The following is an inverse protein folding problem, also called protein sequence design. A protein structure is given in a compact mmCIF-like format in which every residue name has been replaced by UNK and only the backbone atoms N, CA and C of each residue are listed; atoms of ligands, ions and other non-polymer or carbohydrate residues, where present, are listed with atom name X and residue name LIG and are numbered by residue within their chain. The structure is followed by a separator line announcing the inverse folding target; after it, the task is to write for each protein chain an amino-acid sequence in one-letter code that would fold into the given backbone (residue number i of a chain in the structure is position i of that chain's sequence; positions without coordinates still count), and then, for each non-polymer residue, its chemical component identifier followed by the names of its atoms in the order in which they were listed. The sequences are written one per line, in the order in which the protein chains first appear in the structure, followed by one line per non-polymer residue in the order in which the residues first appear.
data_IF_155684930222
#
_entry.id   IF_155684930222
#
_cell.length_a   1.000
_cell.length_b   1.000
_cell.length_c   1.000
_cell.angle_alpha   90.00
_cell.angle_beta   90.00
_cell.angle_gamma   90.00
#
_symmetry.space_group_name_H-M   'P 1'
#
loop_
_entity.id
_entity.type
_entity.pdbx_description
1 polymer ?
#
# COMPACT_ATOMS: atom_id res chain seq x y z
N UNK A 1 -12.00 -20.37 -1.55
CA UNK A 1 -11.31 -21.36 -1.74
C UNK A 1 -10.48 -22.32 -3.01
N UNK A 2 -11.44 -23.06 -3.76
CA UNK A 2 -11.42 -23.27 -4.64
C UNK A 2 -11.40 -22.47 -6.55
N UNK A 3 -12.22 -21.66 -6.20
CA UNK A 3 -12.08 -20.37 -7.12
C UNK A 3 -10.68 -19.59 -7.17
N UNK A 4 -10.10 -19.55 -5.72
CA UNK A 4 -8.57 -19.26 -6.23
C UNK A 4 -7.68 -20.38 -6.59
N UNK A 5 -7.96 -21.56 -6.27
CA UNK A 5 -6.89 -22.23 -6.38
C UNK A 5 -7.17 -22.25 -7.98
N UNK A 6 -8.19 -22.17 -8.88
CA UNK A 6 -8.87 -22.22 -10.18
C UNK A 6 -7.66 -21.14 -10.62
N UNK A 7 -8.13 -20.11 -9.97
CA UNK A 7 -7.36 -18.49 -10.70
C UNK A 7 -6.13 -18.45 -10.55
N UNK A 8 -5.21 -19.14 -9.66
CA UNK A 8 -4.16 -19.64 -9.62
C UNK A 8 -3.27 -20.39 -10.67
N UNK A 9 -4.42 -21.60 -11.12
CA UNK A 9 -3.94 -22.58 -12.26
C UNK A 9 -3.92 -21.53 -13.29
N UNK A 10 -5.04 -21.10 -13.90
CA UNK A 10 -5.05 -19.96 -14.57
C UNK A 10 -4.06 -19.14 -15.13
N UNK A 11 -3.47 -18.53 -13.54
CA UNK A 11 -2.33 -16.94 -13.82
C UNK A 11 -0.99 -18.08 -14.31
N UNK A 12 -1.21 -19.49 -14.26
CA UNK A 12 0.18 -19.80 -14.94
C UNK A 12 0.32 -19.82 -16.51
N UNK A 13 -0.96 -20.02 -16.83
CA UNK A 13 -1.20 -19.97 -18.33
C UNK A 13 -1.31 -18.95 -19.33
N UNK A 14 -2.08 -17.86 -18.73
CA UNK A 14 -2.55 -16.29 -19.53
C UNK A 14 -2.49 -15.57 -18.40
N UNK A 15 -1.55 -14.84 -17.65
CA UNK A 15 -1.44 -14.62 -16.71
C UNK A 15 -2.00 -12.66 -17.43
N UNK A 16 -1.81 -12.25 -18.44
CA UNK A 16 -1.83 -11.11 -18.56
C UNK A 16 -3.59 -10.90 -18.64
N UNK A 17 -3.97 -11.72 -19.47
CA UNK A 17 -5.21 -11.60 -19.42
C UNK A 17 -6.23 -11.74 -18.65
N UNK A 18 -6.00 -12.94 -17.75
CA UNK A 18 -6.57 -13.13 -16.83
C UNK A 18 -6.99 -11.75 -15.63
N UNK A 19 -5.55 -11.27 -15.65
CA UNK A 19 -5.97 -10.31 -14.38
C UNK A 19 -6.66 -8.61 -14.72
N UNK A 20 -6.20 -8.82 -16.53
CA UNK A 20 -7.68 -7.74 -17.12
C UNK A 20 -9.04 -8.53 -17.38
N UNK A 21 -9.42 -9.59 -17.09
CA UNK A 21 -10.27 -9.88 -16.84
C UNK A 21 -10.89 -9.98 -15.90
N UNK A 22 -10.33 -10.04 -14.51
CA UNK A 22 -10.43 -10.29 -13.06
C UNK A 22 -10.76 -8.75 -12.63
N UNK A 23 -9.95 -8.26 -13.45
CA UNK A 23 -10.14 -6.40 -12.71
C UNK A 23 -11.80 -5.61 -13.21
N UNK A 24 -11.74 -6.22 -14.59
CA UNK A 24 -13.03 -5.83 -15.20
C UNK A 24 -14.19 -6.77 -14.38
N UNK A 25 -14.22 -7.46 -14.63
CA UNK A 25 -15.11 -8.20 -13.95
C UNK A 25 -15.23 -7.94 -12.41
N UNK A 26 -14.15 -7.46 -11.83
CA UNK A 26 -14.58 -6.82 -10.38
C UNK A 26 -13.97 -5.13 -9.46
N UNK A 27 -14.86 -4.57 -11.16
CA UNK A 27 -15.08 -3.31 -11.41
C UNK A 27 -16.68 -2.71 -10.41
N UNK A 28 -16.27 -1.86 -10.02
CA UNK A 28 -17.93 -1.22 -8.97
C UNK A 28 -18.54 -0.73 -9.94
N UNK A 29 -19.34 -1.48 -10.78
CA UNK A 29 -20.96 -1.38 -11.56
C UNK A 29 -22.05 -0.77 -10.85
N UNK A 30 -21.89 -0.84 -9.60
CA UNK A 30 -23.41 0.08 -8.64
C UNK A 30 -22.82 0.88 -8.13
N UNK A 31 -22.07 1.80 -8.48
CA UNK A 31 -21.74 3.38 -8.82
C UNK A 31 -22.66 3.67 -10.19
N UNK A 32 -23.90 3.85 -10.36
CA UNK A 32 -24.76 3.95 -11.86
C UNK A 32 -24.80 5.08 -12.56
N UNK A 33 -23.78 6.01 -12.09
CA UNK A 33 -22.85 6.75 -13.24
C UNK A 33 -21.47 6.75 -14.27
N UNK A 34 -20.95 5.28 -13.49
CA UNK A 34 -20.05 4.25 -14.45
C UNK A 34 -20.15 4.30 -15.78
N UNK A 35 -20.16 5.17 -16.86
CA UNK A 35 -20.26 4.81 -18.06
C UNK A 35 -19.18 3.41 -18.23
N UNK A 36 -19.72 2.57 -19.18
CA UNK A 36 -18.95 1.60 -19.96
C UNK A 36 -17.59 1.70 -20.29
N UNK A 37 -16.76 2.28 -18.55
CA UNK A 37 -15.12 1.78 -18.64
C UNK A 37 -14.52 0.78 -18.82
N UNK A 38 -14.11 0.15 -19.75
CA UNK A 38 -13.24 -1.02 -19.41
C UNK A 38 -11.75 -0.78 -19.57
N UNK A 39 -10.96 -0.93 -18.35
CA UNK A 39 -9.85 -1.41 -18.00
C UNK A 39 -9.31 -2.12 -18.97
N UNK A 40 -8.14 -1.25 -19.76
CA UNK A 40 -7.18 -1.82 -20.78
C UNK A 40 -5.89 -2.37 -19.81
N UNK A 41 -4.89 -3.53 -20.32
CA UNK A 41 -3.70 -3.39 -20.06
C UNK A 41 -3.14 -2.13 -20.22
N UNK A 42 -3.04 -1.28 -20.72
CA UNK A 42 -1.69 -0.02 -20.93
C UNK A 42 -2.78 0.92 -19.96
N UNK A 43 -3.88 0.70 -19.38
CA UNK A 43 -3.97 1.72 -18.29
C UNK A 43 -3.81 1.07 -16.97
N UNK A 44 -3.68 0.27 -16.92
CA UNK A 44 -3.10 -0.74 -15.71
C UNK A 44 -1.56 -0.79 -15.17
N UNK A 45 -1.12 -0.40 -16.67
CA UNK A 45 0.40 -0.17 -17.13
C UNK A 45 1.11 1.19 -16.66
N UNK A 46 0.09 1.89 -16.96
CA UNK A 46 0.55 3.61 -16.58
C UNK A 46 0.00 3.71 -15.56
N UNK A 47 -1.30 3.30 -15.01
CA UNK A 47 -1.66 3.48 -13.32
C UNK A 47 -2.36 2.26 -12.32
N UNK A 48 -1.85 1.70 -12.20
CA UNK A 48 -1.31 0.45 -11.51
C UNK A 48 -2.61 0.37 -10.10
N UNK A 49 -2.91 1.48 -9.45
CA UNK A 49 -4.10 1.79 -8.57
C UNK A 49 -5.13 1.70 -9.23
N UNK A 50 -5.50 1.56 -10.72
CA UNK A 50 -7.25 1.37 -10.73
C UNK A 50 -7.08 -0.71 -10.59
N UNK A 51 -6.50 -1.20 -10.72
CA UNK A 51 -6.79 -2.79 -9.63
C UNK A 51 -7.32 -2.45 -8.52
N UNK A 52 -7.06 -1.30 -7.35
CA UNK A 52 -7.92 -1.26 -6.24
C UNK A 52 -9.50 -0.71 -6.66
N UNK A 53 -9.64 -0.23 -7.96
CA UNK A 53 -10.90 0.26 -8.04
C UNK A 53 -11.84 -0.48 -8.27
N UNK A 54 -12.00 -1.52 -7.20
CA UNK A 54 -13.22 -2.85 -7.00
C UNK A 54 -13.87 -2.56 -6.32
N UNK A 55 -15.47 -3.23 -6.52
CA UNK A 55 -16.22 -3.47 -5.72
C UNK A 55 -15.93 -3.24 -4.03
N UNK A 56 -16.73 -2.57 -3.34
CA UNK A 56 -16.35 -2.69 -1.88
C UNK A 56 -16.12 -3.53 -1.17
N UNK A 57 -16.91 -4.71 -1.48
CA UNK A 57 -17.25 -6.03 -0.90
C UNK A 57 -16.55 -6.95 -1.16
N UNK A 58 -15.11 -6.75 -1.97
CA UNK A 58 -13.72 -6.97 -2.08
C UNK A 58 -12.94 -7.45 -1.34
N UNK A 59 -12.77 -5.85 -0.26
CA UNK A 59 -12.34 -5.61 1.22
C UNK A 59 -12.82 -6.27 2.71
N UNK A 60 -14.18 -7.01 2.23
CA UNK A 60 -14.18 -7.82 3.12
C UNK A 60 -14.76 -9.23 2.13
N UNK A 61 -13.73 -9.58 1.84
CA UNK A 61 -13.76 -11.26 0.95
C UNK A 61 -12.59 -11.51 0.88
N UNK A 62 -11.76 -12.02 2.26
CA UNK A 62 -10.40 -12.68 1.75
C UNK A 62 -9.37 -13.15 0.38
N UNK A 63 -10.15 -13.86 0.03
CA UNK A 63 -9.74 -14.92 -0.97
C UNK A 63 -9.49 -13.94 -1.97
N UNK A 64 -10.77 -13.61 -2.36
CA UNK A 64 -10.54 -12.17 -3.94
C UNK A 64 -9.46 -11.29 -3.34
N UNK A 65 -9.35 -11.01 -2.50
CA UNK A 65 -7.99 -9.83 -1.79
C UNK A 65 -6.89 -9.94 -2.34
N UNK A 66 -6.66 -11.26 -2.17
CA UNK A 66 -5.61 -12.50 -2.07
C UNK A 66 -5.38 -12.12 -3.51
N UNK A 67 -6.04 -12.50 -4.25
CA UNK A 67 -6.31 -12.27 -5.89
C UNK A 67 -5.83 -11.16 -6.18
N UNK A 68 -6.39 -10.34 -6.08
CA UNK A 68 -6.19 -8.37 -6.17
C UNK A 68 -4.80 -7.88 -5.63
N UNK A 69 -4.51 -8.31 -4.76
CA UNK A 69 -3.25 -7.79 -4.14
C UNK A 69 -2.00 -8.49 -5.06
N UNK A 70 -2.12 -9.83 -5.50
CA UNK A 70 -1.05 -10.77 -6.13
C UNK A 70 -1.17 -9.62 -7.58
N UNK A 71 -2.29 -9.48 -8.19
CA UNK A 71 -2.66 -8.61 -9.72
C UNK A 71 -1.71 -7.12 -9.17
N UNK A 72 -2.13 -6.16 -8.15
CA UNK A 72 -1.45 -5.26 -7.63
C UNK A 72 0.32 -5.32 -7.91
N UNK A 73 0.32 -6.51 -6.89
CA UNK A 73 2.05 -6.58 -6.97
C UNK A 73 2.87 -6.62 -7.85
N UNK A 74 1.97 -7.01 -9.16
CA UNK A 74 2.40 -7.30 -10.24
C UNK A 74 2.24 -5.91 -11.41
N UNK A 75 1.32 -5.33 -11.16
CA UNK A 75 1.17 -4.17 -11.97
C UNK A 75 1.78 -3.09 -11.41
N UNK A 76 2.32 -2.69 -10.18
CA UNK A 76 3.11 -1.94 -9.81
C UNK A 76 5.09 -2.18 -10.09
N UNK A 77 5.32 -3.41 -10.22
CA UNK A 77 6.27 -3.97 -10.45
C UNK A 77 6.89 -3.95 -12.22
N UNK A 78 4.85 -3.59 -12.98
CA UNK A 78 5.50 -3.58 -14.53
C UNK A 78 5.02 -2.27 -14.59
N UNK A 79 4.71 -1.04 -13.54
CA UNK A 79 4.35 0.32 -13.89
C UNK A 79 6.05 0.39 -13.80
N UNK A 80 6.81 0.36 -12.86
CA UNK A 80 7.79 0.81 -12.44
C UNK A 80 9.21 0.26 -13.12
N UNK A 81 9.04 -0.90 -14.01
CA UNK A 81 9.64 -1.31 -15.31
C UNK A 81 9.47 -0.92 -16.64
N UNK A 82 8.22 0.02 -16.99
CA UNK A 82 7.72 0.64 -17.95
C UNK A 82 8.56 1.75 -17.75
N UNK A 83 8.19 2.37 -16.77
CA UNK A 83 8.81 4.08 -16.66
C UNK A 83 10.30 3.82 -16.59
N UNK A 84 11.15 2.88 -16.05
CA UNK A 84 12.62 2.55 -16.18
C UNK A 84 12.90 2.55 -17.86
N UNK A 85 12.00 1.79 -18.48
CA UNK A 85 12.20 1.45 -20.30
C UNK A 85 11.70 2.93 -20.90
N UNK A 86 10.81 3.72 -20.18
CA UNK A 86 10.77 5.04 -20.91
C UNK A 86 11.63 5.72 -20.68
N UNK A 87 12.76 6.04 -19.49
CA UNK A 87 13.84 7.14 -19.91
C UNK A 87 14.77 6.40 -20.12
N UNK A 88 15.08 5.17 -20.68
CA UNK A 88 16.49 4.73 -21.44
C UNK A 88 15.66 5.22 -22.87
N UNK A 89 14.25 4.44 -23.55
CA UNK A 89 13.95 5.09 -24.91
C UNK A 89 13.74 6.89 -25.01
N UNK A 90 13.96 7.12 -24.19
CA UNK A 90 13.49 8.51 -24.40
C UNK A 90 14.58 9.37 -23.67
N UNK A 91 16.20 9.27 -24.14
CA UNK A 91 16.92 10.27 -23.76
C UNK A 91 16.81 11.70 -24.04
N UNK A 92 17.40 12.59 -23.07
CA UNK A 92 17.54 14.11 -23.45
C UNK A 92 18.56 14.42 -24.46
N UNK A 93 17.69 14.55 -25.37
CA UNK A 93 18.79 15.40 -26.99
C UNK A 93 19.18 16.43 -26.41
N UNK A 94 20.15 16.85 -26.08
CA UNK A 94 20.85 18.48 -25.69
C UNK A 94 20.27 19.05 -26.67
N UNK A 95 19.21 19.96 -26.33
CA UNK A 95 18.45 21.14 -27.32
C UNK A 95 17.41 22.00 -27.03
N UNK A 96 18.45 23.19 -26.23
CA UNK A 96 18.28 24.37 -26.33
C UNK A 96 17.83 24.14 -24.62
N UNK A 97 18.48 24.43 -23.83
CA UNK A 97 18.51 25.78 -22.95
C UNK A 97 17.77 25.54 -21.09
N UNK A 98 17.26 24.28 -21.63
CA UNK A 98 15.72 23.96 -20.73
C UNK A 98 16.70 22.36 -19.96
N UNK A 99 17.37 23.11 -19.27
CA UNK A 99 18.24 21.27 -18.79
C UNK A 99 17.28 20.66 -17.21
N UNK A 100 16.21 20.04 -17.77
CA UNK A 100 15.62 19.00 -17.01
C UNK A 100 17.04 18.02 -17.04
N UNK A 101 18.19 17.97 -16.11
CA UNK A 101 19.18 16.91 -15.96
C UNK A 101 18.51 15.34 -16.05
N UNK A 102 19.32 14.43 -16.67
CA UNK A 102 18.57 12.46 -16.47
C UNK A 102 18.64 12.28 -15.37
N UNK A 103 19.17 12.98 -14.29
CA UNK A 103 19.40 13.08 -13.10
C UNK A 103 18.27 13.31 -12.03
N UNK A 104 17.43 14.69 -12.60
CA UNK A 104 16.13 14.89 -12.02
C UNK A 104 15.12 13.86 -12.70
N UNK A 105 15.45 13.40 -13.76
CA UNK A 105 14.36 12.90 -14.63
C UNK A 105 14.28 11.49 -13.35
N UNK A 106 15.57 11.08 -12.92
CA UNK A 106 14.90 9.63 -12.29
C UNK A 106 14.85 9.88 -11.16
N UNK A 107 15.59 10.70 -10.47
CA UNK A 107 14.76 11.07 -9.16
C UNK A 107 13.17 11.75 -9.11
N UNK A 108 12.52 12.04 -10.17
CA UNK A 108 11.41 12.55 -10.35
C UNK A 108 10.42 10.78 -10.72
N UNK A 109 11.53 9.92 -11.35
CA UNK A 109 10.59 9.00 -11.60
C UNK A 109 10.63 8.16 -10.16
N UNK A 110 11.85 7.81 -9.56
CA UNK A 110 11.72 7.48 -8.36
C UNK A 110 10.65 7.94 -7.43
N UNK A 111 10.03 9.21 -7.31
CA UNK A 111 9.17 9.90 -6.71
C UNK A 111 7.96 9.28 -6.74
N UNK A 112 7.54 9.04 -8.68
CA UNK A 112 6.45 8.85 -8.62
C UNK A 112 6.47 7.34 -8.66
N UNK A 113 7.44 6.41 -8.44
CA UNK A 113 7.04 5.29 -7.92
C UNK A 113 6.74 4.84 -6.51
N UNK A 114 7.29 5.78 -5.71
CA UNK A 114 7.14 5.47 -4.21
C UNK A 114 6.16 6.38 -3.84
N UNK A 115 5.64 7.27 -4.69
CA UNK A 115 4.02 7.97 -4.83
C UNK A 115 2.95 6.73 -4.76
N UNK A 116 3.16 6.21 -5.94
CA UNK A 116 2.25 4.90 -6.47
C UNK A 116 2.19 4.04 -5.83
N UNK A 117 3.20 3.11 -5.05
CA UNK A 117 3.23 2.53 -3.61
C UNK A 117 2.97 2.70 -2.56
N UNK A 118 3.19 3.98 -1.93
CA UNK A 118 2.68 4.19 -0.51
C UNK A 118 1.39 4.98 -0.73
N UNK A 119 0.77 5.22 -2.16
CA UNK A 119 -1.07 5.64 -2.16
C UNK A 119 -1.79 4.02 -2.15
N UNK A 120 -1.07 2.69 -2.89
CA UNK A 120 -1.52 1.30 -2.44
C UNK A 120 -1.58 1.07 -1.21
N UNK A 121 -0.52 0.90 -0.41
CA UNK A 121 -0.75 0.89 0.75
C UNK A 121 -1.78 1.62 1.79
N UNK A 122 -1.47 3.08 1.40
CA UNK A 122 -2.74 4.18 1.94
C UNK A 122 -4.54 3.14 1.84
N UNK A 123 -4.93 2.84 0.68
CA UNK A 123 -6.16 2.80 0.21
C UNK A 123 -5.96 1.22 1.15
N UNK A 124 -5.07 0.23 1.27
CA UNK A 124 -4.93 -1.06 2.00
C UNK A 124 -5.25 -0.90 3.11
N UNK A 125 -4.53 -0.24 3.91
CA UNK A 125 -5.06 0.51 5.64
C UNK A 125 -6.27 1.06 5.51
N UNK A 126 -7.10 1.75 5.13
CA UNK A 126 -8.11 2.33 4.83
C UNK A 126 -9.11 1.16 4.95
N UNK A 127 -8.77 0.07 4.08
CA UNK A 127 -9.63 -0.95 3.59
C UNK A 127 -9.41 -1.99 5.14
N UNK A 128 -9.02 -1.80 5.86
CA UNK A 128 -8.68 -2.24 7.23
C UNK A 128 -9.76 -1.67 8.45
N UNK A 129 -9.86 -0.19 8.11
CA UNK A 129 -11.47 0.09 9.15
C UNK A 129 -12.33 -0.52 9.34
N UNK A 130 -12.68 -0.39 10.66
CA UNK A 130 -13.90 -1.09 10.75
C UNK A 130 -15.67 0.07 10.32
N UNK A 131 -16.25 -0.81 10.29
CA UNK A 131 -17.61 -0.22 9.48
C UNK A 131 -18.77 -0.15 10.43
N UNK A 132 -19.62 0.28 10.72
CA UNK A 132 -20.87 0.10 11.11
C UNK A 132 -21.87 -1.36 10.59
N UNK A 133 -21.07 -1.08 9.48
CA UNK A 133 -21.71 -2.68 8.50
C UNK A 133 -21.05 -3.77 9.88
N UNK A 134 -19.77 -3.60 9.26
CA UNK A 134 -18.84 -4.68 10.39
C UNK A 134 -19.69 -4.53 11.46
N UNK A 135 -20.04 -3.78 12.37
CA UNK A 135 -20.86 -4.16 13.83
C UNK A 135 -22.28 -4.50 13.88
N UNK A 136 -22.61 -4.51 12.97
CA UNK A 136 -23.96 -5.10 12.77
C UNK A 136 -23.93 -6.37 12.64
N UNK A 137 -23.15 -6.80 11.50
CA UNK A 137 -22.94 -8.69 11.21
C UNK A 137 -21.95 -9.02 11.94
N UNK A 138 -22.34 -9.82 12.50
CA UNK A 138 -20.44 -11.09 13.16
C UNK A 138 -20.03 -11.54 11.54
N UNK A 139 -20.48 -11.86 10.67
CA UNK A 139 -19.69 -12.26 9.69
C UNK A 139 -18.26 -11.70 8.83
N UNK A 140 -19.01 -9.87 9.00
CA UNK A 140 -18.46 -9.21 8.60
C UNK A 140 -17.14 -8.67 9.36
N UNK A 141 -17.63 -8.93 10.71
CA UNK A 141 -16.17 -9.00 11.71
C UNK A 141 -15.11 -9.55 11.38
N UNK A 142 -15.60 -11.14 10.96
CA UNK A 142 -14.82 -12.22 10.65
C UNK A 142 -14.22 -12.26 9.52
N UNK A 143 -14.83 -11.43 8.31
CA UNK A 143 -14.09 -10.97 7.23
C UNK A 143 -13.02 -10.16 7.42
N UNK A 144 -13.21 -9.05 8.06
CA UNK A 144 -12.93 -8.38 8.42
C UNK A 144 -10.98 -8.26 9.06
N UNK A 145 -11.35 -9.12 9.99
CA UNK A 145 -10.08 -10.20 10.80
C UNK A 145 -8.62 -10.56 9.58
N UNK A 146 -9.96 -11.68 8.53
CA UNK A 146 -9.05 -12.38 7.93
C UNK A 146 -8.83 -11.06 6.72
N UNK A 147 -9.07 -10.22 6.42
CA UNK A 147 -8.31 -9.24 5.42
C UNK A 147 -7.10 -8.12 6.46
N UNK A 148 -7.73 -7.76 7.28
CA UNK A 148 -7.03 -7.51 8.12
C UNK A 148 -5.01 -8.04 8.41
N UNK A 149 -5.35 -9.92 8.64
CA UNK A 149 -4.48 -10.25 8.06
C UNK A 149 -3.86 -10.53 6.85
N UNK A 150 -4.22 -10.22 5.93
CA UNK A 150 -3.94 -10.48 4.37
C UNK A 150 -2.89 -9.18 4.28
N UNK A 151 -3.35 -8.48 4.38
CA UNK A 151 -3.15 -6.96 4.28
C UNK A 151 -2.14 -6.48 5.23
N UNK A 152 -1.75 -7.13 6.15
CA UNK A 152 -0.74 -6.75 7.13
C UNK A 152 0.22 -7.77 6.90
N UNK A 153 -0.25 -9.02 6.21
CA UNK A 153 1.12 -9.80 5.76
C UNK A 153 1.48 -9.24 4.50
N UNK A 154 1.04 -8.67 3.92
CA UNK A 154 0.97 -8.18 2.23
C UNK A 154 2.43 -6.54 2.44
N UNK A 155 1.77 -6.00 3.68
CA UNK A 155 2.35 -4.66 3.90
C UNK A 155 4.04 -5.46 4.57
N UNK A 156 4.12 -6.32 5.27
CA UNK A 156 5.07 -6.90 5.88
C UNK A 156 6.01 -6.98 5.18
N UNK A 157 5.78 -7.78 3.73
CA UNK A 157 6.71 -8.77 2.86
C UNK A 157 7.29 -6.79 2.12
N UNK A 158 6.01 -6.16 1.81
CA UNK A 158 6.17 -4.66 0.72
C UNK A 158 7.86 -3.31 2.24
N UNK A 159 7.62 -4.20 3.41
CA UNK A 159 8.75 -3.10 4.77
C UNK A 159 10.07 -3.70 4.22
N UNK A 160 10.00 -5.75 4.31
CA UNK A 160 10.91 -5.91 4.42
C UNK A 160 11.86 -5.53 3.00
N UNK A 161 11.50 -5.45 1.95
CA UNK A 161 11.72 -5.10 1.11
C UNK A 161 12.37 -4.14 0.11
N UNK A 162 11.24 -3.01 0.94
CA UNK A 162 11.77 -1.64 0.74
C UNK A 162 11.22 -0.85 2.02
N UNK A 163 12.20 -0.64 2.81
CA UNK A 163 11.83 0.11 4.56
C UNK A 163 12.00 1.32 4.41
N UNK A 164 12.26 2.25 2.90
CA UNK A 164 11.64 3.29 3.14
C UNK A 164 10.08 3.75 2.49
N UNK A 165 9.36 2.57 2.26
CA UNK A 165 7.70 2.56 2.21
C UNK A 165 7.18 2.76 3.39
N UNK A 166 8.49 2.07 4.41
CA UNK A 166 7.34 2.00 5.89
C UNK A 166 7.20 3.64 6.55
N UNK A 167 8.64 4.10 6.46
CA UNK A 167 8.93 5.37 6.67
C UNK A 167 8.31 6.02 5.87
N UNK A 168 7.68 6.34 4.78
CA UNK A 168 7.18 7.38 3.77
C UNK A 168 5.72 7.28 4.25
N UNK A 169 4.90 5.62 4.45
CA UNK A 169 3.49 5.74 4.94
C UNK A 169 3.31 6.13 6.32
N UNK A 170 4.11 6.05 6.79
CA UNK A 170 3.68 6.66 8.49
C UNK A 170 4.65 8.43 8.93
N UNK A 171 5.20 8.90 7.75
CA UNK A 171 5.24 10.16 7.58
C UNK A 171 3.72 10.72 6.71
N UNK A 172 3.25 9.96 5.71
CA UNK A 172 2.18 10.89 5.69
C UNK A 172 1.06 10.67 6.43
N UNK A 173 1.04 9.43 7.63
CA UNK A 173 0.53 9.38 8.21
C UNK A 173 -0.90 8.22 8.05
N UNK A 174 -1.91 7.83 8.81
CA UNK A 174 -3.06 7.13 8.79
C UNK A 174 -3.98 7.13 9.85
N UNK A 175 -5.19 6.45 10.24
CA UNK A 175 -5.90 6.65 11.15
C UNK A 175 -5.55 6.10 12.31
N UNK A 176 -5.40 6.24 13.82
CA UNK A 176 -4.48 5.98 14.58
C UNK A 176 -5.56 4.58 14.79
N UNK A 177 -6.42 4.32 15.24
CA UNK A 177 -7.37 3.06 14.98
C UNK A 177 -6.71 2.28 14.63
N UNK A 178 -5.96 2.29 13.53
CA UNK A 178 -5.16 1.02 12.76
C UNK A 178 -3.76 0.90 13.24
N UNK A 179 -2.58 1.65 14.17
CA UNK A 179 -1.92 1.69 15.00
C UNK A 179 -1.87 0.44 15.82
N UNK A 180 -2.70 -0.31 16.41
CA UNK A 180 -3.06 -1.49 17.10
C UNK A 180 -2.99 -2.70 16.11
N UNK A 181 -3.54 -2.80 14.83
CA UNK A 181 -3.66 -3.47 13.75
C UNK A 181 -2.59 -3.58 13.16
N UNK A 182 -1.36 -2.79 12.73
CA UNK A 182 -0.75 -2.46 11.88
C UNK A 182 0.69 -3.08 13.11
N UNK A 183 0.73 -2.80 14.32
CA UNK A 183 1.98 -3.52 14.83
C UNK A 183 1.85 -4.31 15.33
N UNK A 184 0.69 -4.88 15.83
CA UNK A 184 0.59 -6.29 16.52
C UNK A 184 0.40 -7.37 15.06
N UNK A 185 -0.35 -6.76 13.95
CA UNK A 185 -0.35 -7.31 12.24
C UNK A 185 1.04 -7.90 11.19
N UNK A 186 1.81 -6.47 11.55
CA UNK A 186 3.20 -6.32 10.61
C UNK A 186 4.39 -6.84 11.53
N UNK A 187 4.81 -8.08 11.37
CA UNK A 187 6.17 -8.53 12.01
C UNK A 187 7.18 -7.32 12.29
N UNK A 188 7.39 -6.38 11.12
CA UNK A 188 8.57 -5.38 10.58
C UNK A 188 8.37 -4.73 11.23
N UNK A 189 7.80 -4.20 11.89
CA UNK A 189 7.24 -2.86 12.54
C UNK A 189 8.13 -2.25 13.73
N UNK A 190 8.77 -2.95 14.57
CA UNK A 190 10.11 -2.91 14.95
C UNK A 190 10.96 -1.77 14.06
N UNK A 191 11.36 -1.95 12.70
CA UNK A 191 12.17 -0.85 12.06
C UNK A 191 11.51 0.71 12.12
N UNK A 192 10.36 0.93 12.92
CA UNK A 192 9.74 2.24 12.34
C UNK A 192 10.24 2.87 13.62
N UNK A 193 10.82 1.90 14.55
CA UNK A 193 11.78 2.57 15.45
C UNK A 193 13.16 3.65 15.30
N UNK A 194 13.94 3.51 13.95
CA UNK A 194 14.70 4.17 13.45
C UNK A 194 14.74 5.48 12.97
N UNK A 195 12.99 5.96 12.74
CA UNK A 195 12.85 7.27 11.89
C UNK A 195 11.80 7.97 12.56
N UNK A 196 11.46 7.29 14.33
CA UNK A 196 10.82 8.22 15.31
C UNK A 196 11.14 9.63 15.45
N UNK A 197 12.82 9.62 15.83
CA UNK A 197 13.54 10.63 15.98
C UNK A 197 12.93 11.83 15.28
N UNK A 198 13.29 11.55 13.70
CA UNK A 198 12.57 12.57 12.70
C UNK A 198 11.33 12.84 12.65
N UNK A 199 9.99 12.18 12.66
CA UNK A 199 9.14 12.24 12.74
C UNK A 199 8.34 13.27 13.97
N UNK A 200 9.11 13.11 15.06
CA UNK A 200 9.09 13.74 16.46
C UNK A 200 9.26 15.60 16.30
N UNK A 201 10.35 15.49 15.43
CA UNK A 201 11.09 16.51 14.90
C UNK A 201 10.25 17.50 14.12
N UNK A 202 9.48 17.03 13.06
CA UNK A 202 8.11 17.30 12.57
C UNK A 202 7.73 19.00 13.03
N UNK A 203 7.56 19.66 12.31
CA UNK A 203 6.62 21.33 12.37
C UNK A 203 5.06 20.66 13.07
N UNK A 204 4.33 19.66 12.58
CA UNK A 204 2.84 19.11 12.26
C UNK A 204 2.94 18.84 13.86
N UNK A 205 2.04 19.45 14.66
CA UNK A 205 1.87 18.64 16.02
C UNK A 205 1.03 17.24 15.61
N UNK A 206 0.35 17.08 14.60
CA UNK A 206 -0.70 15.62 14.33
C UNK A 206 0.30 14.92 14.03
N UNK A 207 1.08 14.82 13.20
CA UNK A 207 2.36 14.02 13.17
C UNK A 207 3.32 13.96 14.19
N UNK A 208 3.18 14.64 15.40
CA UNK A 208 3.87 14.34 16.95
C UNK A 208 3.20 13.60 17.27
N UNK A 209 2.32 14.21 17.81
CA UNK A 209 1.35 13.23 17.83
C UNK A 209 1.11 11.61 17.57
N UNK A 210 0.67 11.52 16.67
CA UNK A 210 1.07 9.89 15.82
C UNK A 210 2.41 9.21 16.21
N UNK A 211 3.38 10.08 15.90
CA UNK A 211 4.38 9.39 16.81
C UNK A 211 4.67 9.32 18.08
N UNK A 212 4.31 9.50 19.00
CA UNK A 212 3.82 9.47 20.22
C UNK A 212 3.36 7.82 20.07
N UNK A 213 1.89 8.26 19.49
CA UNK A 213 1.05 6.83 19.43
C UNK A 213 1.60 5.65 19.22
N UNK A 214 2.24 5.56 18.03
CA UNK A 214 3.38 4.57 17.59
C UNK A 214 4.28 4.24 18.04
N UNK A 215 5.08 5.03 19.07
CA UNK A 215 5.45 4.60 19.91
C UNK A 215 5.08 3.74 21.10
N UNK A 216 4.12 4.27 21.58
CA UNK A 216 3.33 3.55 23.06
C UNK A 216 3.07 1.92 22.18
N UNK A 217 1.83 1.83 21.63
CA UNK A 217 1.78 0.45 20.65
C UNK A 217 3.46 -0.27 20.48
N UNK A 218 4.16 0.97 19.86
CA UNK A 218 5.73 -0.51 19.83
C UNK A 218 6.55 -0.38 20.80
N UNK A 219 6.12 0.32 21.90
CA UNK A 219 6.78 -0.19 23.39
C UNK A 219 6.07 -1.48 23.85
N UNK A 220 5.11 -1.41 23.66
CA UNK A 220 4.01 -2.27 24.63
C UNK A 220 4.37 -3.70 23.58
N UNK A 221 4.28 -3.37 21.95
CA UNK A 221 5.04 -4.91 21.23
C UNK A 221 5.96 -5.12 21.49
N UNK A 222 7.27 -4.71 21.76
CA UNK A 222 8.45 -4.83 21.35
C UNK A 222 9.23 -4.52 22.56
N UNK A 223 10.07 -5.17 23.32
CA UNK A 223 10.69 -5.24 24.57
C UNK A 223 12.29 -4.93 24.35
N UNK A 224 12.61 -4.25 23.32
CA UNK A 224 13.44 -3.75 23.37
C UNK A 224 14.49 -2.72 23.98
N UNK A 225 15.78 -2.30 23.96
CA UNK A 225 16.30 -1.31 24.78
C UNK A 225 15.91 -0.14 23.95
N UNK A 226 16.07 -0.37 22.44
CA UNK A 226 15.67 1.00 21.81
C UNK A 226 14.51 1.37 21.95
N UNK A 227 13.36 0.81 21.80
CA UNK A 227 12.12 1.31 22.14
C UNK A 227 11.80 1.88 23.25
N UNK A 228 12.64 1.56 24.61
CA UNK A 228 12.73 2.00 25.93
C UNK A 228 12.92 3.58 25.33
N UNK A 229 14.67 3.59 24.90
CA UNK A 229 15.46 4.77 24.47
C UNK A 229 14.47 6.24 24.05
N UNK A 230 13.38 5.50 22.62
CA UNK A 230 12.72 6.58 22.21
C UNK A 230 11.50 6.71 22.93
N UNK A 231 10.85 5.77 24.11
CA UNK A 231 10.23 5.97 24.57
C UNK A 231 10.37 7.41 25.41
N UNK A 232 11.96 7.08 26.21
CA UNK A 232 12.04 8.26 27.21
C UNK A 232 12.04 9.64 26.15
N UNK A 233 12.51 9.48 25.00
CA UNK A 233 12.67 10.64 23.96
C UNK A 233 11.66 11.90 23.69
N UNK A 234 10.15 10.65 23.89
CA UNK A 234 9.10 11.22 23.72
C UNK A 234 8.28 11.79 24.84
N UNK A 235 8.92 11.30 26.31
CA UNK A 235 8.05 12.10 27.33
C UNK A 235 8.98 13.18 27.50
N UNK A 236 10.32 12.80 27.36
CA UNK A 236 11.04 14.75 27.10
C UNK A 236 11.11 15.43 26.06
N UNK A 237 10.35 15.39 25.48
CA UNK A 237 10.07 16.39 23.94
C UNK A 237 8.59 16.94 24.40
#
# INVERSE_FOLDING_TARGET
ELYREVWLRLNTVLPRCLWIMTINALLDINNGNSRNVTITQENVLVDPLQVLRCDIRVFRCGPILKIILRILEASLAASRSQLSRHLLDKPLLEKSGQLTSDAEREELKNALVAAQESAALQILLEACLETEEDQSKPELMWSLREVRSVICSFLHQIFISEPSLAKLVHFQGYPRELLQVTVQGIPSMHICLDFIPELLSQASLEKQIFAVDLVSHLSIQYALPKAMSIARLCVNT
#
